data_IF_527808785004
#
_entry.id   IF_527808785004
#
_cell.length_a   1.000
_cell.length_b   1.000
_cell.length_c   1.000
_cell.angle_alpha   90.00
_cell.angle_beta   90.00
_cell.angle_gamma   90.00
#
_symmetry.space_group_name_H-M   'P 1'
#
loop_
_entity.id
_entity.type
_entity.pdbx_description
1 polymer ?
#
# COMPACT_ATOMS: atom_id res chain seq x y z
N UNK A 1 -31.91 13.33 12.78
CA UNK A 1 -32.00 13.90 11.75
C UNK A 1 -30.24 14.55 11.71
N UNK A 2 -29.52 13.80 11.73
CA UNK A 2 -28.25 14.58 10.34
C UNK A 2 -27.29 13.50 10.48
N UNK A 3 -27.60 12.42 9.35
CA UNK A 3 -27.26 11.14 9.13
C UNK A 3 -25.97 11.60 8.03
N UNK A 4 -25.26 13.17 8.03
CA UNK A 4 -24.89 13.61 6.41
C UNK A 4 -23.70 13.72 6.95
N UNK A 5 -22.66 13.10 7.41
CA UNK A 5 -21.23 13.54 7.08
C UNK A 5 -20.51 13.60 5.49
N UNK A 6 -19.47 14.42 5.59
CA UNK A 6 -18.47 14.73 4.23
C UNK A 6 -18.01 13.17 3.93
N UNK A 7 -18.06 12.62 2.79
CA UNK A 7 -16.82 11.60 2.43
C UNK A 7 -15.78 12.82 2.10
N UNK A 8 -14.38 12.47 2.25
CA UNK A 8 -13.13 12.81 1.89
C UNK A 8 -12.43 12.05 1.24
N UNK A 9 -12.33 12.12 0.06
CA UNK A 9 -11.44 11.34 -1.04
C UNK A 9 -10.11 11.62 -0.78
N UNK A 10 -9.86 12.85 -1.60
CA UNK A 10 -8.44 13.61 -1.23
C UNK A 10 -7.77 14.84 -1.23
N UNK A 11 -6.99 15.36 -1.01
CA UNK A 11 -6.56 16.91 -1.45
C UNK A 11 -5.16 17.23 -2.45
N UNK A 12 -5.97 17.65 -3.19
CA UNK A 12 -5.63 18.79 -4.52
C UNK A 12 -4.86 19.76 -3.95
N UNK A 13 -3.97 20.18 -5.24
CA UNK A 13 -3.64 21.97 -5.35
C UNK A 13 -5.15 22.23 -5.71
N UNK A 14 -5.21 23.56 -5.36
CA UNK A 14 -6.15 24.44 -5.88
C UNK A 14 -6.85 24.08 -7.40
N UNK A 15 -7.84 24.14 -7.12
CA UNK A 15 -8.43 23.08 -8.45
C UNK A 15 -10.12 24.02 -8.56
N UNK A 16 -10.74 24.19 -9.89
CA UNK A 16 -11.85 24.63 -10.35
C UNK A 16 -12.62 23.27 -10.99
N UNK A 17 -12.76 22.43 -11.34
CA UNK A 17 -12.99 21.08 -11.51
C UNK A 17 -12.04 19.93 -11.56
N UNK A 18 -12.91 18.80 -11.43
CA UNK A 18 -12.97 17.67 -11.68
C UNK A 18 -12.42 17.21 -13.21
N UNK A 19 -11.91 16.42 -13.52
CA UNK A 19 -11.70 15.46 -14.71
C UNK A 19 -12.92 15.14 -14.78
N UNK A 20 -12.76 14.71 -16.42
CA UNK A 20 -13.87 14.02 -16.80
C UNK A 20 -14.07 12.35 -16.01
N UNK A 21 -15.33 12.20 -16.29
CA UNK A 21 -15.52 10.73 -15.86
C UNK A 21 -15.08 10.36 -13.75
N UNK A 22 -14.63 11.81 -13.34
CA UNK A 22 -14.84 11.22 -11.61
C UNK A 22 -15.96 10.94 -11.04
N UNK A 23 -16.01 10.02 -10.31
CA UNK A 23 -17.54 9.50 -9.85
C UNK A 23 -16.83 8.79 -8.43
N UNK A 24 -17.63 9.69 -7.59
CA UNK A 24 -17.89 8.97 -6.39
C UNK A 24 -18.44 7.50 -5.31
N UNK A 25 -17.93 7.20 -4.34
CA UNK A 25 -17.98 5.77 -3.65
C UNK A 25 -19.65 5.87 -3.72
N UNK A 26 -20.31 4.39 -4.16
CA UNK A 26 -21.55 4.60 -3.56
C UNK A 26 -22.11 3.82 -4.84
N UNK A 27 -23.77 3.50 -4.85
CA UNK A 27 -24.39 2.63 -6.07
C UNK A 27 -25.72 3.58 -6.01
N UNK A 28 -26.22 4.83 -6.30
CA UNK A 28 -25.20 5.01 -7.24
C UNK A 28 -24.24 5.71 -7.19
N UNK A 29 -23.41 6.01 -7.90
CA UNK A 29 -21.87 7.00 -7.68
C UNK A 29 -22.39 7.98 -6.97
N UNK A 30 -22.11 8.31 -5.81
CA UNK A 30 -21.66 9.93 -4.99
C UNK A 30 -21.26 10.86 -6.45
N UNK A 31 -22.25 11.80 -5.99
CA UNK A 31 -21.59 13.15 -6.91
C UNK A 31 -20.50 14.11 -6.04
N UNK A 32 -19.72 14.49 -6.72
CA UNK A 32 -18.25 14.54 -6.05
C UNK A 32 -18.03 16.26 -6.00
N UNK A 33 -17.99 16.71 -5.12
CA UNK A 33 -17.96 18.10 -5.38
C UNK A 33 -16.41 18.76 -4.29
N UNK A 34 -15.84 19.59 -4.54
CA UNK A 34 -14.77 20.82 -4.17
C UNK A 34 -14.66 21.59 -2.91
N UNK A 35 -13.96 21.52 -2.26
CA UNK A 35 -13.98 22.28 -0.88
C UNK A 35 -12.92 22.71 -0.72
N UNK A 36 -12.56 23.97 -1.15
CA UNK A 36 -11.19 24.92 -1.29
C UNK A 36 -10.92 25.68 -0.10
N UNK A 37 -9.53 25.37 0.13
CA UNK A 37 -8.74 26.60 1.03
C UNK A 37 -7.96 26.77 0.84
N UNK A 38 -7.12 28.75 0.53
CA UNK A 38 -6.18 28.74 -0.13
C UNK A 38 -5.92 28.22 -1.27
N UNK A 39 -4.54 27.13 -1.69
CA UNK A 39 -3.72 26.67 -2.18
C UNK A 39 -3.92 25.08 -2.59
N UNK A 40 -5.13 24.75 -2.15
CA UNK A 40 -5.44 23.28 -2.12
C UNK A 40 -6.71 23.48 -1.66
N UNK A 41 -7.53 22.38 -2.43
CA UNK A 41 -8.73 21.80 -2.31
C UNK A 41 -8.97 20.10 -1.59
N UNK A 42 -9.74 19.68 -1.47
CA UNK A 42 -10.42 18.77 -0.71
C UNK A 42 -11.40 18.36 -2.12
N UNK A 43 -11.39 16.81 -2.44
CA UNK A 43 -12.29 16.32 -3.13
C UNK A 43 -13.45 15.33 -2.55
N UNK A 44 -14.30 16.15 -2.29
CA UNK A 44 -15.53 15.32 -1.29
C UNK A 44 -16.65 15.26 -2.28
N UNK A 45 -17.66 14.10 -1.16
CA UNK A 45 -19.32 13.62 -1.40
C UNK A 45 -19.82 13.85 -0.66
N UNK A 46 -21.15 13.51 -0.27
CA UNK A 46 -21.85 13.17 0.93
C UNK A 46 -21.70 12.23 1.25
N UNK A 47 -21.04 11.13 2.24
CA UNK A 47 -21.16 9.88 3.12
C UNK A 47 -22.14 8.74 2.93
N UNK A 48 -22.18 8.06 2.41
CA UNK A 48 -22.97 6.95 2.04
C UNK A 48 -23.56 6.26 3.85
N UNK A 49 -24.95 6.28 3.34
CA UNK A 49 -25.25 6.32 4.60
C UNK A 49 -25.15 4.67 5.51
N UNK A 50 -24.35 3.75 4.76
CA UNK A 50 -23.64 2.58 5.48
C UNK A 50 -22.72 2.35 4.46
N UNK A 51 -21.35 3.28 4.65
CA UNK A 51 -20.21 2.98 4.46
C UNK A 51 -19.57 1.64 4.91
N UNK A 52 -19.04 0.59 3.80
CA UNK A 52 -18.86 -0.50 4.35
C UNK A 52 -17.81 -0.79 3.72
N UNK A 53 -16.46 -1.57 3.73
CA UNK A 53 -15.59 -1.56 3.22
C UNK A 53 -15.56 -2.86 1.89
N UNK A 54 -16.63 -2.22 1.25
CA UNK A 54 -17.51 -3.44 -0.01
C UNK A 54 -15.97 -3.17 -1.43
N UNK A 55 -15.62 -4.74 -1.99
CA UNK A 55 -14.28 -4.61 -2.81
C UNK A 55 -15.25 -3.36 -3.86
N UNK A 56 -16.31 -3.34 -4.21
CA UNK A 56 -16.52 -1.94 -5.35
C UNK A 56 -16.42 -0.87 -4.79
N UNK A 57 -16.48 -0.37 -3.79
CA UNK A 57 -16.40 0.75 -2.59
C UNK A 57 -15.03 1.31 -2.24
N UNK A 58 -14.37 0.05 -2.30
CA UNK A 58 -12.64 0.48 -2.42
C UNK A 58 -12.32 0.59 -3.25
N UNK A 59 -12.51 -0.76 -4.58
CA UNK A 59 -12.16 0.41 -6.22
C UNK A 59 -12.34 1.29 -6.44
N UNK A 60 -13.83 1.70 -6.17
CA UNK A 60 -14.39 2.76 -6.67
C UNK A 60 -13.81 4.28 -6.21
N UNK A 61 -13.35 4.03 -5.24
CA UNK A 61 -12.46 5.52 -3.95
C UNK A 61 -10.70 5.06 -5.04
N UNK A 62 -10.49 3.47 -5.10
CA UNK A 62 -9.08 3.90 -5.51
C UNK A 62 -8.95 4.33 -6.80
N UNK A 63 -10.32 4.32 -7.98
CA UNK A 63 -9.87 4.23 -9.17
C UNK A 63 -10.37 5.90 -8.90
N UNK A 64 -11.49 6.42 -8.60
CA UNK A 64 -11.13 7.99 -8.49
C UNK A 64 -9.62 8.80 -8.31
N UNK A 65 -8.78 8.31 -6.87
CA UNK A 65 -7.72 8.62 -6.63
C UNK A 65 -6.14 8.48 -8.04
N UNK A 66 -6.63 7.58 -8.72
CA UNK A 66 -5.78 6.92 -9.92
C UNK A 66 -6.41 7.89 -11.12
N UNK A 67 -7.34 8.46 -11.30
CA UNK A 67 -7.65 9.42 -12.12
C UNK A 67 -6.91 11.12 -11.73
N UNK A 68 -7.31 11.38 -10.43
CA UNK A 68 -6.86 12.89 -10.32
C UNK A 68 -5.62 12.79 -10.51
N UNK A 69 -4.80 11.53 -10.14
CA UNK A 69 -3.32 11.35 -10.27
C UNK A 69 -3.02 11.66 -11.64
N UNK A 70 -3.55 11.29 -12.71
CA UNK A 70 -3.51 11.62 -13.95
C UNK A 70 -3.45 13.16 -13.93
N UNK A 71 -4.27 13.88 -13.57
CA UNK A 71 -3.93 15.40 -13.62
C UNK A 71 -3.44 16.31 -12.57
N UNK A 72 -1.81 15.56 -11.52
CA UNK A 72 -1.39 16.17 -10.88
C UNK A 72 -0.95 15.41 -9.66
N UNK A 73 -0.01 16.09 -8.46
CA UNK A 73 -0.34 15.53 -7.06
C UNK A 73 -1.72 15.43 -6.58
N UNK A 74 -1.77 14.36 -5.31
CA UNK A 74 -2.44 13.96 -5.18
C UNK A 74 -2.35 13.20 -3.58
N UNK A 75 -2.65 13.99 -2.61
CA UNK A 75 -2.63 13.35 -1.25
C UNK A 75 -3.89 12.71 -1.09
N UNK A 76 -3.55 11.59 -1.00
CA UNK A 76 -5.05 10.24 -0.85
C UNK A 76 -5.63 10.06 0.31
N UNK A 77 -6.76 10.26 0.84
CA UNK A 77 -7.26 10.16 1.89
C UNK A 77 -7.52 8.63 2.15
N UNK A 78 -7.35 8.25 3.41
CA UNK A 78 -7.85 6.52 3.72
C UNK A 78 -9.05 6.12 3.34
N UNK A 79 -9.56 4.95 2.72
CA UNK A 79 -11.11 5.18 2.53
C UNK A 79 -11.81 5.20 4.03
N UNK A 80 -12.89 5.82 3.68
CA UNK A 80 -13.84 5.66 5.09
C UNK A 80 -13.40 6.98 6.13
N UNK A 81 -12.78 7.90 5.19
CA UNK A 81 -12.68 9.06 6.03
C UNK A 81 -13.59 10.36 5.91
N UNK A 82 -14.98 10.75 6.95
CA UNK A 82 -15.73 11.22 7.06
C UNK A 82 -15.20 12.15 8.03
N UNK A 83 -15.72 13.59 7.26
CA UNK A 83 -15.45 14.78 8.37
C UNK A 83 -17.18 15.12 8.81
N UNK A 84 -17.49 15.87 9.85
CA UNK A 84 -18.77 16.09 10.21
C UNK A 84 -19.67 16.88 8.98
N UNK A 85 -19.07 18.21 8.23
CA UNK A 85 -19.81 18.88 7.64
C UNK A 85 -18.30 19.02 6.49
N UNK A 86 -18.70 20.06 5.53
CA UNK A 86 -18.02 20.79 4.93
C UNK A 86 -17.01 22.11 5.22
N UNK A 87 -17.45 22.53 6.52
CA UNK A 87 -17.17 23.39 6.97
C UNK A 87 -15.81 23.19 7.26
N UNK A 88 -15.84 21.94 8.41
CA UNK A 88 -14.82 21.66 9.48
C UNK A 88 -13.67 20.69 8.48
N UNK A 89 -13.98 20.27 6.75
CA UNK A 89 -13.37 20.12 5.79
C UNK A 89 -12.41 21.75 5.57
N UNK A 90 -12.87 22.42 5.22
CA UNK A 90 -11.85 23.34 5.27
C UNK A 90 -11.41 24.56 5.87
N UNK A 91 -12.10 24.06 7.42
CA UNK A 91 -10.99 24.91 8.82
C UNK A 91 -9.68 23.71 8.73
N UNK A 92 -9.79 22.31 8.31
CA UNK A 92 -8.70 21.50 8.09
C UNK A 92 -7.63 22.33 6.94
N UNK A 93 -8.35 22.40 5.65
CA UNK A 93 -7.47 22.64 4.70
C UNK A 93 -6.56 23.72 5.40
N UNK A 94 -7.38 25.15 5.95
CA UNK A 94 -6.71 26.45 5.96
C UNK A 94 -5.96 26.26 7.41
N UNK A 95 -6.01 25.09 8.55
CA UNK A 95 -5.32 24.85 9.17
C UNK A 95 -3.62 23.96 8.89
N UNK A 96 -4.17 23.63 8.04
CA UNK A 96 -2.35 22.62 7.65
C UNK A 96 -2.10 23.18 6.10
N UNK A 97 -2.56 24.23 5.56
CA UNK A 97 -2.31 24.79 4.88
C UNK A 97 -0.52 24.29 3.96
N UNK A 98 -0.06 24.90 4.14
CA UNK A 98 1.53 24.80 4.34
C UNK A 98 2.05 23.44 4.13
N UNK A 99 1.80 22.40 5.35
CA UNK A 99 1.70 21.50 5.02
C UNK A 99 1.52 20.33 3.79
N UNK A 100 0.03 20.40 3.75
CA UNK A 100 -0.36 20.08 2.63
C UNK A 100 0.24 20.76 1.48
N UNK A 101 0.61 21.83 1.48
CA UNK A 101 1.25 22.26 0.12
C UNK A 101 2.73 21.87 0.02
N UNK A 102 3.37 21.18 0.36
CA UNK A 102 4.42 20.58 0.47
C UNK A 102 4.84 19.15 0.65
N UNK A 103 3.38 18.60 1.43
CA UNK A 103 3.35 17.25 0.60
C UNK A 103 2.77 16.89 -0.81
N UNK A 104 2.07 17.39 -1.03
CA UNK A 104 1.78 17.98 -2.42
C UNK A 104 2.95 18.13 -3.68
N UNK A 105 3.82 18.80 -3.36
CA UNK A 105 4.87 19.30 -3.90
C UNK A 105 5.94 17.88 -3.48
N UNK A 106 6.16 16.82 -2.41
CA UNK A 106 6.83 15.91 -2.76
C UNK A 106 6.12 14.86 -3.24
N UNK A 107 4.44 14.61 -3.80
CA UNK A 107 4.61 13.33 -4.53
C UNK A 107 4.18 13.96 -5.85
N UNK A 108 4.63 15.20 -6.29
CA UNK A 108 4.29 15.19 -7.65
C UNK A 108 5.08 14.30 -8.40
N UNK A 109 4.12 14.22 -9.86
CA UNK A 109 4.82 13.52 -11.01
C UNK A 109 4.93 11.94 -10.50
N UNK A 110 4.61 11.40 -8.81
CA UNK A 110 5.03 9.93 -8.42
C UNK A 110 3.86 9.16 -8.46
N UNK A 111 3.76 7.85 -8.21
CA UNK A 111 3.14 6.48 -7.70
C UNK A 111 3.95 5.53 -7.30
N UNK A 112 3.00 4.81 -6.08
CA UNK A 112 3.35 4.13 -5.16
C UNK A 112 3.49 3.00 -5.95
N UNK A 113 4.82 1.90 -5.23
CA UNK A 113 4.74 0.56 -5.77
C UNK A 113 5.29 0.08 -4.60
N UNK A 114 3.86 -0.90 -4.10
CA UNK A 114 4.63 -1.69 -3.30
C UNK A 114 4.99 -3.11 -3.38
N UNK A 115 5.88 -3.34 -2.54
CA UNK A 115 6.45 -4.88 -2.67
C UNK A 115 6.56 -5.74 -1.89
N UNK A 116 6.02 -6.70 -1.52
CA UNK A 116 5.96 -7.79 -0.57
C UNK A 116 7.18 -9.10 -0.74
N UNK A 117 7.85 -9.32 0.01
CA UNK A 117 8.86 -10.70 -0.10
C UNK A 117 8.53 -11.65 0.55
N UNK A 118 8.16 -12.92 0.07
CA UNK A 118 7.33 -14.13 1.13
C UNK A 118 8.10 -15.25 0.41
N UNK A 119 8.32 -16.12 1.98
CA UNK A 119 9.31 -17.38 1.13
C UNK A 119 8.10 -18.23 -0.03
N UNK A 120 9.79 -18.24 -0.90
CA UNK A 120 9.73 -18.87 -2.44
C UNK A 120 8.34 -20.59 -1.70
N UNK A 121 7.58 -20.58 -1.82
CA UNK A 121 6.46 -21.73 -2.49
C UNK A 121 7.32 -23.01 -2.40
N UNK A 122 7.76 -23.16 -4.07
CA UNK A 122 8.65 -24.30 -4.42
C UNK A 122 10.04 -24.86 -3.95
N UNK A 123 10.73 -24.06 -2.56
CA UNK A 123 11.94 -23.89 -2.43
C UNK A 123 12.65 -24.86 -1.42
N UNK A 124 11.17 -25.75 -0.74
CA UNK A 124 11.51 -26.84 -0.42
C UNK A 124 12.77 -28.09 -0.59
N UNK A 125 12.69 -28.88 -1.82
CA UNK A 125 13.34 -29.35 -2.29
C UNK A 125 15.19 -28.85 -2.22
N UNK A 126 15.59 -27.52 -2.39
CA UNK A 126 16.88 -26.42 -2.50
C UNK A 126 16.95 -26.41 -0.91
N UNK A 127 15.54 -26.10 -0.10
CA UNK A 127 15.93 -25.97 1.85
C UNK A 127 16.33 -27.24 2.06
N UNK A 128 16.35 -28.57 1.82
CA UNK A 128 16.43 -29.56 2.17
C UNK A 128 17.60 -30.22 1.88
N UNK A 129 18.32 -29.80 0.52
CA UNK A 129 19.50 -30.09 0.09
C UNK A 129 20.60 -29.42 0.71
N UNK A 130 20.05 -27.95 0.77
CA UNK A 130 21.73 -26.95 1.09
C UNK A 130 22.10 -26.92 2.97
N UNK A 131 20.41 -27.24 3.40
CA UNK A 131 20.44 -26.26 4.78
C UNK A 131 20.87 -27.62 5.54
N UNK A 132 22.23 -27.74 6.21
CA UNK A 132 23.08 -28.61 7.11
C UNK A 132 21.66 -28.97 8.34
N UNK A 133 21.34 -28.58 9.21
CA UNK A 133 20.71 -28.53 9.90
C UNK A 133 19.13 -29.36 9.55
N UNK A 134 18.34 -28.73 8.66
CA UNK A 134 17.26 -29.66 7.63
C UNK A 134 17.82 -31.08 7.74
N UNK A 135 18.69 -31.36 6.54
CA UNK A 135 18.86 -32.55 6.88
C UNK A 135 19.08 -33.43 7.20
N UNK A 136 20.10 -32.89 8.71
CA UNK A 136 20.22 -33.52 9.94
C UNK A 136 18.79 -33.93 10.40
N UNK A 137 17.92 -33.05 10.63
CA UNK A 137 16.72 -33.66 11.37
C UNK A 137 15.50 -34.30 10.02
N UNK A 138 15.97 -34.21 9.03
CA UNK A 138 15.38 -35.19 7.96
C UNK A 138 15.82 -36.73 8.54
N UNK A 139 17.11 -36.72 8.38
CA UNK A 139 17.67 -38.16 8.86
C UNK A 139 17.02 -38.45 10.24
N UNK A 140 16.97 -37.87 11.15
CA UNK A 140 16.55 -38.13 12.44
C UNK A 140 15.00 -38.59 12.32
N UNK A 141 14.60 -37.85 11.41
CA UNK A 141 12.51 -38.34 11.69
C UNK A 141 12.91 -39.32 9.97
N UNK A 142 13.78 -39.71 9.43
CA UNK A 142 13.72 -41.14 8.93
C UNK A 142 14.17 -42.13 9.46
N UNK A 143 14.88 -42.29 10.36
CA UNK A 143 15.24 -42.85 11.67
C UNK A 143 14.27 -43.56 12.42
N UNK A 144 13.84 -42.88 12.80
CA UNK A 144 12.57 -42.48 13.75
C UNK A 144 11.51 -41.17 14.14
N UNK A 145 10.75 -41.71 12.72
CA UNK A 145 9.23 -40.64 12.92
C UNK A 145 8.68 -40.57 14.16
N UNK A 146 8.70 -39.36 14.82
CA UNK A 146 7.62 -38.82 15.65
C UNK A 146 7.27 -37.54 15.86
N UNK A 147 6.00 -37.58 16.25
CA UNK A 147 5.25 -36.34 16.41
C UNK A 147 6.15 -34.85 16.27
N UNK A 148 7.03 -35.37 17.40
CA UNK A 148 8.45 -33.66 17.80
C UNK A 148 9.27 -34.06 16.86
N UNK A 149 9.63 -34.71 16.42
CA UNK A 149 10.98 -34.64 15.14
C UNK A 149 10.21 -34.16 14.26
N UNK A 150 8.72 -34.57 13.65
CA UNK A 150 8.32 -34.13 12.20
C UNK A 150 8.03 -32.58 12.93
N UNK A 151 7.69 -32.04 13.82
CA UNK A 151 7.68 -30.94 14.18
C UNK A 151 8.91 -29.74 14.04
N UNK A 152 9.92 -30.10 15.06
CA UNK A 152 10.77 -29.48 15.06
C UNK A 152 11.99 -29.48 13.41
N UNK A 153 11.10 -30.68 12.52
CA UNK A 153 11.66 -30.60 11.01
C UNK A 153 11.00 -29.58 10.43
N UNK A 154 9.85 -29.45 11.12
CA UNK A 154 8.89 -28.53 9.96
C UNK A 154 9.31 -26.90 10.32
N UNK A 155 9.83 -26.70 11.50
CA UNK A 155 10.13 -25.56 11.97
C UNK A 155 11.25 -25.00 11.40
N UNK A 156 12.43 -26.61 11.57
CA UNK A 156 13.72 -25.86 10.65
C UNK A 156 13.38 -24.98 9.22
N UNK A 157 12.73 -25.90 8.58
CA UNK A 157 12.50 -25.72 6.95
C UNK A 157 11.18 -24.41 7.03
N UNK A 158 10.45 -24.25 7.85
CA UNK A 158 10.16 -22.85 7.91
C UNK A 158 11.33 -21.60 8.43
N UNK A 159 11.91 -21.50 9.27
CA UNK A 159 12.91 -20.85 9.51
C UNK A 159 13.59 -20.62 8.16
N UNK A 160 14.47 -21.73 8.02
CA UNK A 160 15.32 -21.61 6.89
C UNK A 160 14.67 -20.91 5.14
N UNK A 161 13.21 -21.38 5.10
CA UNK A 161 12.55 -20.41 4.13
C UNK A 161 12.61 -19.44 4.54
N UNK A 162 12.19 -18.43 5.69
CA UNK A 162 11.94 -17.23 5.93
C UNK A 162 13.18 -16.73 6.23
N UNK A 163 14.45 -16.62 6.57
CA UNK A 163 15.64 -16.59 6.49
C UNK A 163 16.30 -16.04 4.67
N UNK A 164 16.09 -17.24 3.90
CA UNK A 164 16.22 -17.42 2.84
C UNK A 164 15.47 -15.67 1.84
N UNK A 165 14.55 -15.70 1.90
CA UNK A 165 13.52 -14.82 1.94
C UNK A 165 13.37 -13.19 1.97
N UNK A 166 14.25 -13.17 3.33
CA UNK A 166 15.06 -12.15 4.23
C UNK A 166 16.17 -11.41 3.48
N UNK A 167 17.12 -12.27 3.02
CA UNK A 167 18.50 -11.79 2.44
C UNK A 167 18.05 -11.60 1.08
N UNK A 168 16.99 -12.00 0.56
CA UNK A 168 16.79 -11.89 -0.99
C UNK A 168 16.06 -10.32 -1.14
N UNK A 169 15.14 -10.42 0.41
CA UNK A 169 13.93 -9.22 0.46
C UNK A 169 15.59 -7.88 0.64
N UNK A 170 16.20 -7.97 1.46
CA UNK A 170 17.29 -7.37 1.83
C UNK A 170 18.14 -7.05 0.64
N UNK A 171 18.55 -7.97 -0.46
CA UNK A 171 19.17 -7.54 -1.46
C UNK A 171 18.32 -7.20 -2.85
N UNK A 172 16.99 -7.35 -2.85
CA UNK A 172 16.06 -6.74 -3.43
C UNK A 172 16.02 -4.87 -3.45
N UNK A 173 15.82 -4.53 -1.72
CA UNK A 173 16.13 -3.39 -1.34
C UNK A 173 16.85 -2.67 -1.91
N UNK A 174 18.46 -3.04 -1.65
CA UNK A 174 19.44 -2.46 -2.25
C UNK A 174 19.41 -2.26 -3.54
N UNK A 175 18.99 -3.11 -4.48
CA UNK A 175 18.91 -3.07 -6.05
C UNK A 175 17.66 -1.87 -6.33
N UNK A 176 16.43 -1.38 -5.97
CA UNK A 176 15.49 -0.71 -6.18
C UNK A 176 15.08 0.43 -5.32
N UNK A 177 16.17 1.15 -4.48
CA UNK A 177 16.06 1.93 -3.82
C UNK A 177 16.97 2.66 -4.64
N UNK A 178 17.61 2.53 -5.59
CA UNK A 178 18.03 3.43 -6.22
C UNK A 178 17.19 3.98 -7.54
N UNK A 179 16.04 3.65 -8.02
CA UNK A 179 15.47 3.90 -8.47
C UNK A 179 13.87 4.31 -8.26
N UNK A 180 14.15 4.46 -6.59
CA UNK A 180 12.82 5.21 -5.82
C UNK A 180 13.43 6.62 -5.38
N UNK A 181 12.37 7.58 -5.43
CA UNK A 181 12.33 8.91 -4.97
C UNK A 181 13.13 9.02 -3.26
N UNK A 182 11.79 7.69 -2.52
CA UNK A 182 11.72 7.66 -1.24
C UNK A 182 11.38 5.90 -1.03
N UNK A 183 11.39 5.28 -0.06
CA UNK A 183 11.06 4.74 0.25
C UNK A 183 10.55 4.35 1.99
N UNK A 184 9.14 3.95 2.00
CA UNK A 184 8.90 3.09 3.39
C UNK A 184 8.17 2.25 3.57
N UNK A 185 9.06 1.59 5.12
CA UNK A 185 8.34 0.13 5.48
C UNK A 185 6.87 0.04 5.92
N UNK A 186 6.63 -0.46 4.70
CA UNK A 186 4.68 -1.13 5.05
C UNK A 186 4.34 -1.94 6.80
N UNK A 187 3.44 -2.00 6.80
CA UNK A 187 3.19 -3.04 7.73
C UNK A 187 3.78 -4.39 8.10
N UNK A 188 4.03 -5.03 8.97
CA UNK A 188 4.61 -6.10 9.36
C UNK A 188 3.25 -7.21 8.87
N UNK A 189 3.41 -8.20 7.84
CA UNK A 189 2.15 -8.97 7.29
C UNK A 189 2.92 -10.54 7.41
N UNK A 190 2.19 -11.61 8.33
CA UNK A 190 2.34 -12.32 8.84
C UNK A 190 2.83 -13.86 7.81
N UNK A 191 4.34 -13.86 7.70
CA UNK A 191 5.02 -14.94 6.23
C UNK A 191 5.45 -14.13 5.04
N UNK A 192 5.13 -12.84 5.66
CA UNK A 192 5.67 -11.73 4.15
C UNK A 192 7.57 -11.58 5.38
N UNK A 193 8.57 -12.16 4.50
CA UNK A 193 9.91 -11.41 4.92
C UNK A 193 10.55 -9.70 5.02
N UNK A 194 9.78 -9.15 3.68
CA UNK A 194 9.64 -7.70 3.66
C UNK A 194 8.63 -7.21 3.01
N UNK A 195 7.64 -6.27 3.22
CA UNK A 195 6.64 -5.34 2.93
C UNK A 195 7.16 -3.76 2.74
N UNK A 196 7.20 -3.15 1.46
CA UNK A 196 8.07 -1.71 1.43
C UNK A 196 7.36 -0.86 0.32
N UNK A 197 6.77 -0.13 0.71
CA UNK A 197 6.80 0.63 -0.57
C UNK A 197 7.73 1.74 -1.22
N UNK A 198 7.32 2.38 -2.49
CA UNK A 198 8.33 2.78 -3.11
C UNK A 198 7.97 4.22 -3.54
N UNK A 199 7.97 5.52 -3.63
CA UNK A 199 7.85 6.38 -3.85
C UNK A 199 8.54 6.81 -5.66
N UNK A 200 8.04 6.46 -6.90
CA UNK A 200 8.73 6.18 -8.18
C UNK A 200 7.83 7.32 -8.89
N UNK A 201 8.57 7.84 -9.77
CA UNK A 201 8.16 8.87 -10.83
C UNK A 201 7.97 7.97 -11.91
N UNK A 202 6.34 8.90 -11.96
CA UNK A 202 5.61 7.82 -12.93
C UNK A 202 6.31 7.61 -14.39
N UNK A 203 7.01 8.36 -15.16
CA UNK A 203 8.25 8.02 -15.71
C UNK A 203 9.09 6.77 -15.66
N UNK A 204 9.44 6.44 -14.51
CA UNK A 204 10.32 5.55 -14.22
C UNK A 204 9.41 4.12 -13.41
N UNK A 205 8.42 4.00 -13.62
CA UNK A 205 7.50 3.37 -13.05
C UNK A 205 8.12 1.55 -13.61
N UNK A 206 7.91 1.79 -15.34
CA UNK A 206 7.56 1.10 -16.25
C UNK A 206 9.23 0.17 -15.93
N UNK A 207 10.82 0.54 -16.01
CA UNK A 207 12.13 0.31 -15.33
C UNK A 207 11.73 -0.21 -13.96
N UNK A 208 10.97 0.42 -13.27
CA UNK A 208 11.21 0.01 -11.27
C UNK A 208 10.49 -1.40 -11.80
N UNK A 209 9.57 -1.64 -12.29
CA UNK A 209 9.07 -2.99 -12.15
C UNK A 209 9.29 -4.08 -13.14
N UNK A 210 10.43 -3.66 -14.49
CA UNK A 210 10.95 -4.63 -14.86
C UNK A 210 12.64 -5.25 -13.93
N UNK A 211 12.59 -4.19 -13.45
CA UNK A 211 13.89 -4.49 -12.46
C UNK A 211 13.73 -5.79 -11.23
N UNK A 212 12.29 -5.32 -10.81
CA UNK A 212 11.94 -6.11 -9.57
C UNK A 212 11.22 -7.54 -10.24
N UNK A 213 10.38 -7.32 -11.85
CA UNK A 213 10.55 -9.02 -12.23
C UNK A 213 11.77 -9.31 -12.60
N UNK A 214 12.58 -8.86 -13.17
CA UNK A 214 13.94 -9.36 -13.73
C UNK A 214 14.65 -10.54 -11.93
N UNK A 215 14.74 -9.47 -10.63
CA UNK A 215 15.24 -9.77 -9.89
C UNK A 215 14.28 -11.12 -9.27
N UNK A 216 12.90 -10.93 -9.22
CA UNK A 216 12.04 -12.11 -8.71
C UNK A 216 12.64 -13.54 -9.85
N UNK A 217 12.74 -13.29 -11.12
CA UNK A 217 13.02 -14.21 -11.92
C UNK A 217 14.27 -15.23 -11.50
N UNK A 218 15.57 -14.17 -11.00
CA UNK A 218 16.66 -14.65 -10.90
C UNK A 218 17.00 -15.05 -9.48
N UNK A 219 15.79 -14.78 -8.64
CA UNK A 219 15.68 -15.58 -7.03
C UNK A 219 14.55 -16.46 -6.63
N UNK A 220 14.00 -17.26 -7.85
CA UNK A 220 12.77 -17.55 -7.73
C UNK A 220 12.47 -18.43 -6.65
N UNK A 221 13.79 -19.41 -6.20
CA UNK A 221 14.21 -20.26 -5.44
C UNK A 221 14.44 -19.76 -3.56
N UNK A 222 14.98 -18.18 -3.47
CA UNK A 222 14.83 -17.88 -2.00
C UNK A 222 13.19 -16.51 -1.88
N UNK A 223 12.83 -15.76 -2.78
CA UNK A 223 11.79 -15.55 -2.86
C UNK A 223 10.76 -15.56 -3.86
N UNK A 224 9.28 -15.21 -3.40
CA UNK A 224 8.13 -15.16 -4.23
C UNK A 224 7.83 -13.72 -3.69
N UNK A 225 8.34 -12.68 -5.25
CA UNK A 225 7.93 -11.21 -5.01
C UNK A 225 6.24 -11.19 -5.32
N UNK A 226 5.23 -10.36 -4.46
CA UNK A 226 4.27 -9.71 -4.98
C UNK A 226 4.55 -8.19 -5.11
N UNK A 227 3.72 -8.13 -6.16
CA UNK A 227 4.18 -6.42 -6.39
C UNK A 227 2.85 -5.67 -6.54
N UNK A 228 2.44 -4.76 -5.92
CA UNK A 228 1.40 -3.98 -6.23
C UNK A 228 1.53 -2.74 -6.29
N UNK A 229 0.97 -1.70 -7.55
CA UNK A 229 0.74 -0.64 -8.55
C UNK A 229 1.30 -0.57 -9.48
N UNK A 230 0.56 0.57 -10.08
CA UNK A 230 0.91 2.13 -9.36
C UNK A 230 -0.40 2.20 -8.33
N UNK A 231 0.07 2.80 -7.62
CA UNK A 231 -0.83 2.89 -6.28
C UNK A 231 -1.00 4.13 -5.92
N UNK A 232 -2.09 4.89 -5.90
CA UNK A 232 -2.30 6.46 -4.66
C UNK A 232 -1.31 6.26 -3.87
N UNK A 233 -0.19 7.45 -3.35
CA UNK A 233 0.52 7.80 -2.73
C UNK A 233 0.47 7.07 -1.29
N UNK A 234 -0.35 6.46 -0.53
CA UNK A 234 -0.37 6.48 0.82
C UNK A 234 0.58 6.47 1.92
N UNK A 235 1.32 6.04 1.25
CA UNK A 235 2.40 5.46 2.68
C UNK A 235 3.35 6.82 2.70
N UNK A 236 3.04 7.97 1.55
CA UNK A 236 4.24 8.77 2.04
C UNK A 236 3.46 10.20 2.26
N UNK A 237 2.16 9.86 2.81
CA UNK A 237 1.36 11.17 3.08
C UNK A 237 1.89 11.42 4.48
N UNK A 238 1.93 12.81 5.10
CA UNK A 238 2.08 12.84 6.09
C UNK A 238 1.31 12.05 7.73
N UNK A 239 1.63 11.52 8.31
CA UNK A 239 0.05 11.12 9.32
C UNK A 239 -0.11 11.97 10.02
N UNK A 240 -1.30 12.44 9.97
CA UNK A 240 -1.59 13.34 11.06
C UNK A 240 -2.66 12.72 11.83
N UNK A 241 -3.34 12.86 12.64
CA UNK A 241 -4.34 12.32 13.39
C UNK A 241 -6.01 12.49 12.38
N UNK A 242 -6.47 11.06 12.86
CA UNK A 242 -7.80 11.05 11.97
C UNK A 242 -8.67 12.04 12.17
N UNK A 243 -9.22 12.83 11.43
CA UNK A 243 -10.45 12.76 11.49
C UNK A 243 -12.03 11.73 12.17
N UNK A 244 -12.56 12.39 12.87
CA UNK A 244 -12.75 11.05 13.63
C UNK A 244 -13.72 10.12 12.82
N UNK A 245 -13.14 8.56 12.85
CA UNK A 245 -14.20 8.09 11.99
C UNK A 245 -15.29 7.88 13.06
N UNK A 246 -16.18 7.98 12.50
CA UNK A 246 -18.14 7.59 13.34
C UNK A 246 -17.99 5.77 13.03
N UNK A 247 -17.31 5.54 14.40
CA UNK A 247 -17.63 3.94 14.13
C UNK A 247 -18.68 3.96 15.59
N UNK A 248 -20.01 3.81 14.10
CA UNK A 248 -21.39 3.48 15.17
C UNK A 248 -21.72 3.33 16.29
N UNK A 249 -23.15 3.45 17.00
CA UNK A 249 -23.31 2.85 18.37
C UNK A 249 -24.83 2.51 17.29
#
# INVERSE_FOLDING_TARGET
>A
MTENGVYVYAILPAADSLPAGAVGVGGPPAELRLVGAGQVTAVVSDAPPRLRARRRDLMAHQDLLLLLSDGGPVLPMRFGTVAPDEASVRAQLAGSEPDHVEALRHLDRSVEINIKALPAQDALAAVVTEEKNVRRLREEVRRRPTYEANVRLGEAVATALSRRAADAGQKLLRKLTPLARAVAAGPEVQGCALNVSFLVEQQGSDEFLATARRFAGTHREHVELRVAGPLPCYSFVPSRGPLRTGAGV
#
